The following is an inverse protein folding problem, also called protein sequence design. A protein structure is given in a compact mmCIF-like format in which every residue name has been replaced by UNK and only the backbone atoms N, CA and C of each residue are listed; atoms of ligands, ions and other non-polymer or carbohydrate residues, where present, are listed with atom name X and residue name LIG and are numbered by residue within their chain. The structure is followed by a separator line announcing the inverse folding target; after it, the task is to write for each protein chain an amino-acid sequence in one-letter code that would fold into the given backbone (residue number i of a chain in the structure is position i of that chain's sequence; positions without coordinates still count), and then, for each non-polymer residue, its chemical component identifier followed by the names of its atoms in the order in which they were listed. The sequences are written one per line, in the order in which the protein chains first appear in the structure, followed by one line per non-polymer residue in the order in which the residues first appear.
data_IF_863598024789
#
_entry.id   IF_863598024789
#
_cell.length_a   1.000
_cell.length_b   1.000
_cell.length_c   1.000
_cell.angle_alpha   90.00
_cell.angle_beta   90.00
_cell.angle_gamma   90.00
#
_symmetry.space_group_name_H-M   'P 1'
#
loop_
_entity.id
_entity.type
_entity.pdbx_description
1 polymer ?
#
# COMPACT_ATOMS: atom_id res chain seq x y z
N UNK A 1 21.06 -23.75 32.81
CA UNK A 1 20.95 -24.65 32.03
C UNK A 1 19.54 -24.96 31.69
N UNK A 2 18.76 -25.43 32.74
CA UNK A 2 17.31 -25.78 32.58
C UNK A 2 16.26 -24.71 32.28
N UNK A 3 16.11 -23.31 32.70
CA UNK A 3 15.68 -22.11 32.42
C UNK A 3 16.35 -21.66 31.03
N UNK A 4 17.70 -21.49 30.52
CA UNK A 4 17.96 -21.35 29.43
C UNK A 4 17.06 -21.90 28.14
N UNK A 5 17.01 -23.23 28.55
CA UNK A 5 16.55 -24.11 27.67
C UNK A 5 14.96 -24.14 27.33
N UNK A 6 14.44 -24.01 28.77
CA UNK A 6 12.53 -23.66 28.24
C UNK A 6 12.49 -22.00 28.01
N UNK A 7 13.52 -21.15 28.04
CA UNK A 7 13.60 -19.61 27.52
C UNK A 7 13.59 -20.30 25.93
N UNK A 8 14.63 -21.26 25.95
CA UNK A 8 14.63 -21.26 23.71
C UNK A 8 13.40 -21.55 23.40
N UNK A 9 12.74 -22.94 24.07
CA UNK A 9 11.54 -24.11 23.54
C UNK A 9 10.53 -22.73 23.23
N UNK A 10 10.39 -21.93 24.52
CA UNK A 10 9.03 -20.88 24.84
C UNK A 10 9.60 -19.66 23.29
N UNK A 11 10.63 -19.63 22.73
CA UNK A 11 10.88 -18.84 21.94
C UNK A 11 10.49 -19.64 20.11
N UNK A 12 11.18 -20.61 20.28
CA UNK A 12 10.51 -20.92 19.09
C UNK A 12 9.04 -21.85 19.06
N UNK A 13 8.19 -21.69 19.94
CA UNK A 13 7.11 -21.92 19.80
C UNK A 13 6.02 -21.08 19.50
N UNK A 14 7.04 -19.75 19.71
CA UNK A 14 6.23 -18.23 19.81
C UNK A 14 6.46 -18.02 18.14
N UNK A 15 7.81 -18.63 18.26
CA UNK A 15 7.88 -18.25 16.72
C UNK A 15 7.63 -19.15 15.36
N UNK A 16 7.24 -20.22 15.65
CA UNK A 16 6.32 -21.35 15.20
C UNK A 16 5.15 -20.78 14.87
N UNK A 17 4.28 -19.87 15.99
CA UNK A 17 2.98 -19.71 15.73
C UNK A 17 3.01 -18.07 15.22
N UNK A 18 4.12 -17.21 15.21
CA UNK A 18 4.02 -16.18 14.35
C UNK A 18 3.98 -16.71 12.79
N UNK A 19 4.98 -17.75 12.51
CA UNK A 19 5.08 -18.23 11.31
C UNK A 19 3.58 -18.47 10.16
N UNK A 20 3.24 -18.79 11.38
CA UNK A 20 1.51 -19.81 10.86
C UNK A 20 0.15 -18.81 10.75
N UNK A 21 0.36 -17.46 11.66
CA UNK A 21 -0.18 -16.56 11.88
C UNK A 21 0.16 -15.56 10.58
N UNK A 22 1.15 -15.69 10.12
CA UNK A 22 1.59 -15.26 8.79
C UNK A 22 1.07 -15.33 7.47
N UNK A 23 1.33 -17.08 7.47
CA UNK A 23 1.21 -17.63 6.13
C UNK A 23 -0.29 -17.76 6.07
N UNK A 24 -1.46 -17.99 7.43
CA UNK A 24 -2.74 -17.08 7.14
C UNK A 24 -2.83 -16.20 6.61
N UNK A 25 -2.34 -15.18 6.76
CA UNK A 25 -2.42 -13.87 6.35
C UNK A 25 -2.08 -13.79 4.98
N UNK A 26 -0.88 -14.46 4.32
CA UNK A 26 -0.38 -14.40 2.96
C UNK A 26 -1.87 -15.68 1.94
N UNK A 27 -2.47 -16.47 2.49
CA UNK A 27 -3.09 -16.95 2.60
C UNK A 27 -4.57 -16.68 2.13
N UNK A 28 -4.76 -15.27 2.86
CA UNK A 28 -6.11 -14.37 3.03
C UNK A 28 -5.65 -13.77 1.65
N UNK A 29 -4.65 -13.00 1.59
CA UNK A 29 -3.98 -12.43 0.99
C UNK A 29 -4.27 -12.59 -0.63
N UNK A 30 -4.17 -13.82 -0.88
CA UNK A 30 -3.95 -14.35 -1.96
C UNK A 30 -5.72 -15.35 -2.41
N UNK A 31 -6.32 -15.05 -1.68
CA UNK A 31 -7.70 -15.81 -1.70
C UNK A 31 -8.07 -17.02 -1.85
N UNK A 32 -7.12 -17.71 -1.70
CA UNK A 32 -6.90 -19.15 -1.42
C UNK A 32 -7.75 -20.34 -0.25
N UNK A 33 -8.82 -21.07 -0.66
CA UNK A 33 -9.91 -21.34 0.40
C UNK A 33 -8.99 -22.17 1.33
N UNK A 34 -9.90 -21.91 2.46
CA UNK A 34 -9.42 -22.20 3.54
C UNK A 34 -8.94 -24.32 3.75
N UNK A 35 -9.33 -24.88 2.89
CA UNK A 35 -8.85 -26.26 2.57
C UNK A 35 -7.46 -26.59 1.91
N UNK A 36 -7.10 -25.49 1.13
CA UNK A 36 -5.63 -25.51 0.57
C UNK A 36 -4.41 -25.45 1.32
N UNK A 37 -3.51 -26.57 1.05
CA UNK A 37 -2.62 -26.78 1.86
C UNK A 37 -1.54 -25.98 1.07
N UNK A 38 -0.97 -24.91 2.02
CA UNK A 38 -0.09 -23.84 1.23
C UNK A 38 1.10 -23.84 2.43
N UNK A 39 2.14 -23.86 1.48
CA UNK A 39 3.53 -23.19 2.41
C UNK A 39 4.37 -22.49 1.49
N UNK A 40 5.70 -21.84 2.22
CA UNK A 40 6.10 -21.01 0.67
C UNK A 40 7.81 -21.94 0.71
N UNK A 41 7.46 -22.37 -0.40
CA UNK A 41 8.64 -23.05 -1.33
C UNK A 41 10.09 -22.00 -0.74
N UNK A 42 11.00 -22.79 0.08
CA UNK A 42 12.54 -21.80 0.32
C UNK A 42 13.21 -21.64 -1.31
N UNK A 43 12.89 -20.33 -1.86
CA UNK A 43 14.01 -20.44 -2.89
C UNK A 43 14.96 -20.13 -2.43
N UNK A 44 16.10 -20.28 -2.83
CA UNK A 44 17.52 -19.62 -2.94
C UNK A 44 17.94 -18.79 -3.43
N UNK A 45 17.50 -17.88 -3.75
CA UNK A 45 17.72 -16.61 -4.31
C UNK A 45 18.58 -16.14 -4.48
N UNK A 46 19.63 -16.56 -4.81
CA UNK A 46 20.64 -15.41 -5.28
C UNK A 46 21.00 -14.01 -5.47
N UNK A 47 21.68 -13.39 -4.48
CA UNK A 47 21.90 -12.32 -3.81
C UNK A 47 21.32 -11.12 -3.95
N UNK A 48 21.52 -9.96 -2.94
CA UNK A 48 21.34 -8.98 -3.07
C UNK A 48 21.55 -8.16 -3.77
N UNK A 49 22.47 -8.67 -4.81
CA UNK A 49 23.21 -7.89 -5.94
C UNK A 49 22.25 -7.30 -6.81
N UNK A 50 21.88 -6.40 -6.83
CA UNK A 50 21.07 -5.43 -7.54
C UNK A 50 21.55 -3.46 -7.37
N UNK A 51 21.16 -2.98 -8.68
CA UNK A 51 21.57 -2.17 -8.72
C UNK A 51 20.53 -0.86 -8.47
N UNK A 52 20.66 -0.25 -7.50
CA UNK A 52 19.43 0.73 -7.29
C UNK A 52 19.67 2.03 -7.76
N UNK A 53 18.22 2.05 -8.47
CA UNK A 53 17.88 3.01 -10.02
C UNK A 53 18.06 4.72 -8.60
N UNK A 54 18.53 5.45 -9.53
CA UNK A 54 18.02 6.82 -8.99
C UNK A 54 16.48 6.81 -8.58
N UNK A 55 16.72 7.62 -7.28
CA UNK A 55 15.42 7.89 -6.89
C UNK A 55 14.53 9.15 -7.78
N UNK A 56 15.39 9.69 -8.46
CA UNK A 56 14.67 10.71 -9.54
C UNK A 56 14.07 10.31 -10.75
N UNK A 57 14.48 8.89 -11.11
CA UNK A 57 14.34 8.12 -12.51
C UNK A 57 13.04 7.74 -12.06
N UNK A 58 13.26 6.57 -11.15
CA UNK A 58 11.99 5.93 -10.55
C UNK A 58 10.80 6.85 -10.08
N UNK A 59 10.89 8.32 -9.91
CA UNK A 59 9.91 9.04 -9.60
C UNK A 59 8.98 9.23 -10.78
N UNK A 60 10.13 9.54 -11.76
CA UNK A 60 9.60 10.14 -13.34
C UNK A 60 8.72 9.37 -13.72
N UNK A 61 8.99 7.72 -13.55
CA UNK A 61 8.44 6.79 -14.31
C UNK A 61 7.05 6.81 -13.44
N UNK A 62 7.36 6.44 -11.98
CA UNK A 62 5.82 6.48 -11.14
C UNK A 62 4.99 7.60 -11.57
N UNK A 63 5.01 8.49 -12.10
CA UNK A 63 4.33 9.89 -11.89
C UNK A 63 3.67 9.68 -13.22
N UNK A 64 4.03 8.91 -13.90
CA UNK A 64 3.62 8.41 -15.33
C UNK A 64 2.64 7.06 -15.27
N UNK A 65 2.64 6.33 -14.71
CA UNK A 65 2.09 4.50 -14.26
C UNK A 65 1.24 4.68 -13.29
N UNK A 66 1.54 4.97 -11.77
CA UNK A 66 1.21 5.13 -10.77
C UNK A 66 -0.09 5.45 -10.34
N UNK A 67 -1.14 4.86 -10.09
CA UNK A 67 -2.61 4.96 -10.39
C UNK A 67 -3.00 6.24 -9.36
N UNK A 68 -2.71 6.07 -8.36
CA UNK A 68 -2.85 7.25 -7.12
C UNK A 68 -2.49 8.73 -7.61
N UNK A 69 -1.79 8.78 -8.31
CA UNK A 69 -1.01 9.52 -9.10
C UNK A 69 -2.01 10.56 -10.25
N UNK A 70 -2.10 9.46 -11.38
CA UNK A 70 -2.96 9.45 -12.55
C UNK A 70 -4.70 9.90 -11.40
N UNK A 71 -4.77 8.89 -11.13
CA UNK A 71 -6.44 9.35 -9.89
C UNK A 71 -6.60 11.16 -9.88
N UNK A 72 -5.53 11.51 -8.97
CA UNK A 72 -5.09 13.09 -8.48
C UNK A 72 -4.91 13.91 -9.82
N UNK A 73 -4.69 13.30 -10.46
CA UNK A 73 -4.71 14.34 -11.88
C UNK A 73 -5.87 14.44 -12.90
N UNK A 74 -6.46 13.40 -12.37
CA UNK A 74 -8.00 13.46 -13.14
C UNK A 74 -8.97 14.26 -12.07
N UNK A 75 -8.91 13.79 -10.96
CA UNK A 75 -9.68 14.42 -9.94
C UNK A 75 -9.23 15.83 -10.29
N UNK A 76 -8.28 16.88 -10.65
CA UNK A 76 -7.79 18.04 -10.73
C UNK A 76 -8.66 18.74 -12.28
N UNK A 77 -8.51 17.48 -12.98
CA UNK A 77 -10.04 17.76 -14.18
C UNK A 77 -11.30 18.09 -14.17
N UNK A 78 -11.45 16.75 -12.90
CA UNK A 78 -12.63 17.11 -12.85
C UNK A 78 -13.40 18.46 -12.09
N UNK A 79 -12.15 18.79 -11.76
CA UNK A 79 -12.90 20.08 -10.60
C UNK A 79 -12.60 21.16 -11.65
N UNK A 80 -11.76 21.15 -12.55
CA UNK A 80 -12.06 22.55 -13.42
C UNK A 80 -13.29 22.19 -14.48
N UNK A 81 -14.26 21.25 -14.76
CA UNK A 81 -15.25 20.65 -15.30
C UNK A 81 -16.29 21.16 -13.96
N UNK A 82 -16.42 21.26 -12.77
CA UNK A 82 -17.50 21.54 -11.53
C UNK A 82 -17.33 22.88 -12.05
N UNK A 83 -16.54 23.59 -11.81
CA UNK A 83 -16.44 25.48 -11.98
C UNK A 83 -16.69 25.23 -12.86
N UNK A 84 -16.84 25.06 -14.63
CA UNK A 84 -17.96 25.19 -15.40
C UNK A 84 -18.93 24.92 -15.47
N UNK A 85 -19.55 23.57 -14.47
CA UNK A 85 -21.14 23.64 -14.54
C UNK A 85 -21.31 24.07 -13.45
N UNK A 86 -20.31 24.72 -11.92
CA UNK A 86 -21.60 25.64 -11.26
C UNK A 86 -21.98 27.09 -12.49
N UNK A 87 -20.63 27.82 -13.12
CA UNK A 87 -20.85 28.73 -14.33
C UNK A 87 -22.02 28.39 -15.24
N UNK A 88 -22.22 27.15 -15.28
CA UNK A 88 -23.28 26.90 -16.43
C UNK A 88 -25.08 27.50 -15.62
N UNK A 89 -25.08 27.75 -14.40
CA UNK A 89 -26.03 28.20 -13.79
C UNK A 89 -26.22 29.83 -13.61
N UNK A 90 -25.66 29.96 -14.20
CA UNK A 90 -25.59 31.77 -14.77
C UNK A 90 -26.76 31.49 -16.08
N UNK A 91 -26.78 30.50 -16.99
CA UNK A 91 -27.43 30.18 -18.28
C UNK A 91 -28.85 30.28 -18.06
N UNK A 92 -29.83 30.32 -18.68
CA UNK A 92 -31.15 29.86 -19.13
C UNK A 92 -30.99 28.13 -18.80
N UNK A 93 -31.94 27.49 -17.80
CA UNK A 93 -31.89 25.92 -18.05
C UNK A 93 -33.50 25.53 -19.09
N UNK A 94 -33.25 24.88 -19.59
CA UNK A 94 -34.64 24.76 -20.98
C UNK A 94 -35.02 23.27 -20.54
N UNK A 95 -36.02 22.54 -19.80
CA UNK A 95 -36.22 21.03 -18.85
C UNK A 95 -37.39 20.34 -19.69
N UNK A 96 -37.42 19.53 -20.62
CA UNK A 96 -38.75 18.57 -21.22
C UNK A 96 -39.16 17.32 -19.69
N UNK A 97 -40.05 17.62 -19.91
CA UNK A 97 -40.89 16.81 -19.08
C UNK A 97 -42.08 15.54 -19.46
N UNK A 98 -42.05 14.51 -19.71
CA UNK A 98 -42.73 13.63 -19.57
C UNK A 98 -43.37 12.57 -18.40
N UNK A 99 -44.58 12.93 -17.97
CA UNK A 99 -45.18 12.01 -17.29
C UNK A 99 -46.37 11.05 -17.69
N UNK A 100 -46.73 10.01 -17.25
CA UNK A 100 -47.90 8.77 -17.84
C UNK A 100 -48.51 8.11 -16.60
N UNK A 101 -49.44 8.75 -15.85
CA UNK A 101 -50.12 8.19 -14.57
C UNK A 101 -51.53 7.71 -14.78
N UNK A 102 -51.69 6.53 -13.80
CA UNK A 102 -52.80 6.02 -13.55
C UNK A 102 -53.09 6.43 -12.16
N UNK A 103 -54.40 6.51 -12.01
CA UNK A 103 -55.06 6.34 -10.92
C UNK A 103 -56.61 5.91 -10.91
N UNK A 104 -56.16 5.47 -9.55
CA UNK A 104 -57.40 4.27 -9.36
C UNK A 104 -57.93 4.68 -8.14
N UNK A 105 -59.22 4.83 -7.80
CA UNK A 105 -59.84 5.64 -6.85
C UNK A 105 -60.68 3.76 -6.30
N UNK A 106 -60.08 3.44 -4.92
CA UNK A 106 -60.98 2.70 -4.31
C UNK A 106 -61.77 2.63 -3.31
N UNK A 107 -62.22 3.89 -3.59
CA UNK A 107 -63.36 4.53 -2.35
C UNK A 107 -64.94 4.49 -3.16
N UNK A 108 -64.45 4.26 -4.63
CA UNK A 108 -65.99 4.63 -5.38
C UNK A 108 -66.57 3.29 -6.00
N UNK A 109 -67.57 2.84 -6.07
CA UNK A 109 -68.76 2.00 -6.17
C UNK A 109 -68.08 1.73 -7.83
N UNK A 110 -67.86 2.47 -8.78
CA UNK A 110 -67.23 2.66 -9.90
C UNK A 110 -65.73 2.65 -9.82
N UNK A 111 -65.09 1.86 -9.95
CA UNK A 111 -63.55 2.08 -10.35
C UNK A 111 -62.98 2.25 -11.78
N UNK A 112 -63.17 3.95 -11.71
CA UNK A 112 -62.61 4.16 -12.86
C UNK A 112 -61.03 4.22 -13.13
N UNK A 113 -60.56 3.69 -13.94
CA UNK A 113 -59.15 4.00 -14.08
C UNK A 113 -58.61 5.13 -14.67
N UNK A 114 -58.47 6.16 -14.70
CA UNK A 114 -58.23 7.37 -15.08
C UNK A 114 -56.37 7.80 -15.38
N UNK A 115 -56.48 7.36 -16.83
CA UNK A 115 -55.10 7.64 -17.36
C UNK A 115 -54.61 9.61 -17.30
N UNK A 116 -53.51 9.74 -17.06
CA UNK A 116 -53.34 10.55 -17.30
C UNK A 116 -51.81 10.92 -17.98
N UNK A 117 -51.61 11.62 -19.07
CA UNK A 117 -50.84 11.83 -19.68
C UNK A 117 -50.19 13.61 -19.60
N UNK A 118 -48.76 13.48 -18.91
CA UNK A 118 -48.93 15.33 -19.10
C UNK A 118 -47.24 15.18 -20.42
N UNK A 119 -46.97 16.57 -20.80
CA UNK A 119 -45.55 16.91 -21.32
C UNK A 119 -45.68 18.68 -21.14
N UNK A 120 -44.97 18.97 -20.29
CA UNK A 120 -44.21 19.82 -19.92
C UNK A 120 -43.13 20.28 -20.02
N UNK A 121 -43.19 21.38 -21.10
CA UNK A 121 -41.96 22.00 -21.31
C UNK A 121 -41.29 23.76 -20.55
N UNK A 122 -40.70 23.79 -19.64
CA UNK A 122 -40.10 24.56 -18.89
C UNK A 122 -39.06 25.45 -19.30
N UNK A 123 -38.76 26.47 -19.34
CA UNK A 123 -37.78 27.46 -19.74
C UNK A 123 -37.45 28.50 -18.14
N UNK A 124 -36.93 28.25 -17.90
CA UNK A 124 -36.01 29.02 -16.48
C UNK A 124 -35.19 29.85 -16.75
N UNK A 125 -35.52 30.70 -16.76
CA UNK A 125 -34.25 32.35 -16.85
C UNK A 125 -33.83 33.00 -15.38
N UNK A 126 -32.52 32.54 -14.60
CA UNK A 126 -32.30 33.03 -13.57
C UNK A 126 -31.57 34.60 -13.70
N UNK A 127 -32.60 35.61 -12.72
CA UNK A 127 -32.56 36.75 -12.77
C UNK A 127 -31.74 36.99 -11.49
N UNK A 128 -32.29 36.93 -10.75
CA UNK A 128 -31.53 36.90 -9.32
C UNK A 128 -31.63 36.01 -8.27
N UNK A 129 -31.06 35.42 -7.72
CA UNK A 129 -30.77 34.64 -6.73
C UNK A 129 -29.93 34.23 -5.59
N UNK A 130 -30.19 35.69 -5.07
CA UNK A 130 -29.55 35.63 -3.75
C UNK A 130 -28.15 35.59 -4.06
N UNK A 131 -27.53 35.60 -5.00
CA UNK A 131 -25.83 35.44 -4.45
C UNK A 131 -25.26 33.86 -4.97
N UNK A 132 -26.56 33.10 -4.71
CA UNK A 132 -26.07 31.59 -4.54
C UNK A 132 -25.06 31.10 -5.92
N UNK A 133 -25.25 31.59 -6.79
CA UNK A 133 -24.45 31.43 -7.83
C UNK A 133 -23.36 31.99 -8.26
N UNK A 134 -23.19 32.81 -7.94
CA UNK A 134 -22.07 33.50 -7.37
C UNK A 134 -20.73 32.79 -6.57
N UNK A 135 -21.46 32.55 -5.30
CA UNK A 135 -20.94 32.10 -4.07
C UNK A 135 -20.91 30.18 -4.42
N UNK A 136 -21.74 29.57 -5.44
CA UNK A 136 -20.80 28.10 -5.97
C UNK A 136 -20.40 27.91 -6.83
N UNK A 137 -20.14 29.13 -7.87
CA UNK A 137 -18.77 29.45 -8.67
C UNK A 137 -17.45 29.80 -7.78
N UNK A 138 -17.32 30.46 -6.31
CA UNK A 138 -16.30 30.48 -6.13
C UNK A 138 -15.76 29.26 -5.07
N UNK A 139 -17.24 28.88 -4.24
CA UNK A 139 -16.67 27.82 -3.69
C UNK A 139 -15.96 26.57 -4.69
N UNK A 140 -16.68 26.40 -5.86
CA UNK A 140 -16.10 25.57 -7.15
C UNK A 140 -14.50 25.92 -7.55
N UNK A 141 -14.03 27.50 -7.33
CA UNK A 141 -13.02 27.71 -7.65
C UNK A 141 -11.89 27.12 -6.44
N UNK A 142 -12.28 27.88 -5.14
CA UNK A 142 -11.72 27.37 -4.59
C UNK A 142 -11.36 25.82 -3.87
N UNK A 143 -12.50 24.91 -4.28
CA UNK A 143 -11.99 23.58 -4.07
C UNK A 143 -11.43 22.81 -4.91
N UNK A 144 -11.33 23.61 -6.55
CA UNK A 144 -10.94 23.21 -7.60
C UNK A 144 -8.76 23.88 -7.15
N UNK A 145 -8.71 24.83 -6.07
CA UNK A 145 -7.41 25.50 -6.05
C UNK A 145 -6.51 24.85 -4.61
N UNK A 146 -7.78 24.23 -4.35
CA UNK A 146 -7.22 22.61 -2.75
C UNK A 146 -6.85 21.74 -3.37
N UNK A 147 -7.36 21.32 -4.41
CA UNK A 147 -7.34 20.10 -4.76
C UNK A 147 -6.06 19.98 -5.73
N UNK A 148 -5.42 21.10 -6.42
CA UNK A 148 -4.43 21.15 -6.94
C UNK A 148 -2.92 21.59 -5.95
N UNK A 149 -3.51 22.12 -4.45
CA UNK A 149 -2.11 21.88 -3.56
C UNK A 149 -2.11 20.41 -2.90
N UNK A 150 -3.67 19.84 -2.93
CA UNK A 150 -3.41 18.64 -2.66
C UNK A 150 -2.42 17.16 -3.87
N UNK A 151 -2.61 17.29 -4.89
CA UNK A 151 -2.02 16.74 -6.19
C UNK A 151 -0.29 17.48 -5.89
N UNK A 152 -0.01 18.27 -5.24
CA UNK A 152 1.19 18.46 -4.78
C UNK A 152 1.75 17.96 -3.92
N UNK A 153 0.98 18.04 -2.76
CA UNK A 153 1.12 17.21 -1.63
C UNK A 153 1.30 15.47 -2.21
N UNK A 154 0.54 15.24 -2.73
CA UNK A 154 0.75 13.59 -3.08
C UNK A 154 1.71 13.25 -3.98
N UNK A 155 2.28 14.37 -4.71
CA UNK A 155 3.57 14.15 -5.41
C UNK A 155 4.69 14.23 -4.51
N UNK A 156 4.81 15.42 -3.66
CA UNK A 156 5.76 14.90 -2.94
C UNK A 156 5.91 13.72 -1.43
N UNK A 157 4.63 13.49 -1.82
CA UNK A 157 4.71 12.12 -0.54
C UNK A 157 4.95 10.89 -1.46
N UNK A 158 4.41 10.64 -2.25
CA UNK A 158 5.17 10.11 -3.56
C UNK A 158 6.89 10.16 -3.83
N UNK A 159 7.14 11.18 -3.97
CA UNK A 159 9.07 11.35 -4.12
C UNK A 159 9.21 10.52 -2.75
N UNK A 160 9.10 11.46 -1.75
CA UNK A 160 9.55 10.67 -0.55
C UNK A 160 9.50 9.31 0.18
N UNK A 161 7.86 8.71 -0.46
CA UNK A 161 7.71 7.26 -0.31
C UNK A 161 9.37 6.18 -1.17
N UNK A 162 9.50 7.12 -1.99
CA UNK A 162 10.22 6.32 -3.23
C UNK A 162 11.75 6.48 -2.87
N UNK A 163 11.99 7.85 -2.66
CA UNK A 163 13.46 8.18 -2.19
C UNK A 163 13.66 7.09 -0.53
N UNK A 164 12.90 6.99 0.34
CA UNK A 164 12.66 6.21 1.42
C UNK A 164 13.19 4.66 1.23
N UNK A 165 12.41 3.93 -0.03
CA UNK A 165 12.46 2.88 -0.34
C UNK A 165 14.07 2.61 -1.26
N UNK A 166 14.79 3.23 -1.48
CA UNK A 166 15.91 3.74 -2.27
C UNK A 166 17.03 3.28 -1.52
N UNK A 167 16.99 4.25 -0.58
CA UNK A 167 17.63 4.47 0.76
C UNK A 167 17.68 2.87 1.52
N UNK A 168 16.53 2.76 1.76
CA UNK A 168 16.53 1.10 2.59
C UNK A 168 17.06 0.36 2.09
N UNK A 169 16.62 0.18 0.32
CA UNK A 169 17.49 -0.53 -0.33
C UNK A 169 19.05 -1.02 -0.78
N UNK A 170 19.71 0.47 -0.62
CA UNK A 170 20.65 1.07 -0.33
C UNK A 170 21.79 0.23 1.40
N UNK A 171 20.91 0.60 2.50
CA UNK A 171 21.05 0.22 3.45
C UNK A 171 21.25 -0.92 3.83
N UNK A 172 20.30 -1.75 3.43
CA UNK A 172 19.61 -3.40 3.71
C UNK A 172 20.65 -4.15 3.36
N UNK A 173 21.75 -3.56 1.74
CA UNK A 173 22.78 -4.46 0.92
C UNK A 173 23.81 -4.19 1.81
N UNK A 174 24.22 -2.79 2.25
CA UNK A 174 25.71 -2.88 2.95
C UNK A 174 25.30 -3.34 4.57
N UNK A 175 24.01 -3.17 4.96
CA UNK A 175 24.03 -4.44 6.23
C UNK A 175 24.06 -5.74 5.78
N UNK A 176 23.48 -6.34 4.78
CA UNK A 176 23.81 -8.13 4.37
C UNK A 176 25.12 -7.87 4.39
N UNK A 177 26.44 -7.38 3.49
CA UNK A 177 27.53 -7.41 3.13
C UNK A 177 28.40 -7.52 4.31
N UNK A 178 28.04 -6.66 5.55
CA UNK A 178 29.04 -6.33 7.07
C UNK A 178 28.20 -7.66 7.96
N UNK A 179 26.93 -8.18 7.95
CA UNK A 179 26.84 -9.30 8.68
C UNK A 179 26.96 -10.64 7.73
N UNK A 180 27.15 -10.39 6.59
CA UNK A 180 27.80 -11.90 6.48
C UNK A 180 29.45 -11.74 6.52
N UNK A 181 30.12 -10.57 6.58
CA UNK A 181 31.63 -10.59 7.22
C UNK A 181 31.62 -11.28 8.51
N UNK A 182 30.51 -10.48 9.32
CA UNK A 182 30.67 -10.85 10.52
C UNK A 182 30.61 -12.04 11.11
N UNK A 183 29.60 -12.77 9.77
CA UNK A 183 29.22 -14.42 10.08
C UNK A 183 30.13 -15.25 10.14
N UNK A 184 30.95 -15.09 9.01
CA UNK A 184 32.15 -15.71 8.53
C UNK A 184 33.60 -15.54 9.98
N UNK A 185 33.49 -14.72 10.35
CA UNK A 185 34.38 -14.56 11.78
C UNK A 185 33.89 -15.41 12.97
N UNK A 186 32.43 -15.19 12.91
CA UNK A 186 31.80 -15.62 14.10
C UNK A 186 31.62 -17.23 14.07
N UNK A 187 31.66 -17.31 12.81
CA UNK A 187 31.94 -18.95 12.29
C UNK A 187 33.19 -19.74 12.84
N UNK A 188 34.41 -19.01 12.87
CA UNK A 188 35.87 -19.70 13.07
C UNK A 188 35.63 -19.50 14.72
N UNK A 189 34.46 -18.35 15.13
CA UNK A 189 34.83 -18.39 16.64
C UNK A 189 34.21 -19.53 17.07
N UNK A 190 32.63 -19.80 16.59
CA UNK A 190 32.05 -21.43 17.24
C UNK A 190 32.81 -22.05 17.56
N UNK A 191 33.50 -22.55 16.18
CA UNK A 191 34.16 -23.87 15.80
C UNK A 191 35.82 -23.80 16.76
N UNK A 192 36.47 -22.56 16.91
CA UNK A 192 37.32 -22.45 18.07
C UNK A 192 36.73 -22.83 19.55
N UNK A 193 35.43 -22.22 19.88
CA UNK A 193 34.55 -22.20 21.04
C UNK A 193 35.03 -23.92 20.76
N UNK A 194 33.96 -24.20 20.41
CA UNK A 194 33.66 -25.88 20.42
C UNK A 194 34.97 -26.78 20.56
N UNK A 195 35.52 -26.55 20.31
CA UNK A 195 37.08 -27.63 20.41
C UNK A 195 37.78 -26.82 21.68
N UNK A 196 37.92 -26.00 22.23
CA UNK A 196 38.15 -25.53 23.50
C UNK A 196 37.44 -26.05 24.52
N UNK A 197 36.05 -26.18 24.65
CA UNK A 197 34.91 -26.72 25.52
C UNK A 197 35.23 -28.38 25.51
N UNK A 198 35.25 -28.80 24.51
CA UNK A 198 35.57 -30.18 24.05
C UNK A 198 37.40 -30.53 24.83
N UNK A 199 38.17 -30.25 25.28
CA UNK A 199 39.45 -29.72 26.38
C UNK A 199 39.08 -29.50 27.22
N UNK A 200 38.57 -28.87 27.65
CA UNK A 200 37.98 -28.49 29.05
C UNK A 200 38.39 -27.07 29.14
N UNK A 201 39.01 -26.32 27.98
CA UNK A 201 39.20 -24.82 28.39
C UNK A 201 38.70 -24.05 28.75
N UNK A 202 37.13 -23.78 28.36
CA UNK A 202 35.91 -22.81 28.56
C UNK A 202 34.74 -24.21 29.10
N UNK A 203 34.26 -22.76 29.37
CA UNK A 203 32.86 -23.42 30.38
C UNK A 203 31.88 -23.51 28.92
N UNK A 204 30.33 -24.10 29.76
CA UNK A 204 29.28 -24.39 28.58
C UNK A 204 28.74 -23.32 28.48
N UNK A 205 28.79 -21.67 29.80
CA UNK A 205 28.10 -20.79 29.61
C UNK A 205 28.63 -20.03 28.28
N UNK A 206 30.15 -19.96 28.29
CA UNK A 206 30.82 -19.32 27.02
C UNK A 206 30.66 -19.73 25.78
N UNK A 207 30.73 -21.02 25.62
CA UNK A 207 30.28 -21.59 24.22
C UNK A 207 28.64 -21.27 23.78
N UNK A 208 28.28 -21.77 24.81
CA UNK A 208 26.12 -20.97 24.85
C UNK A 208 26.31 -19.59 23.94
N UNK A 209 26.82 -18.95 24.56
CA UNK A 209 26.64 -17.18 24.57
C UNK A 209 28.00 -17.23 23.06
N UNK A 210 28.68 -17.89 22.58
CA UNK A 210 29.06 -17.60 21.15
C UNK A 210 28.13 -18.46 20.01
N UNK A 211 27.54 -19.26 20.28
CA UNK A 211 26.83 -19.93 19.69
C UNK A 211 25.30 -19.37 19.62
N UNK A 212 25.00 -18.26 20.30
CA UNK A 212 24.02 -17.25 20.56
C UNK A 212 24.26 -16.26 19.67
N UNK A 213 25.42 -15.60 19.99
CA UNK A 213 26.12 -14.40 19.06
C UNK A 213 25.48 -14.95 17.49
N UNK A 214 26.57 -15.88 17.02
CA UNK A 214 26.32 -16.31 15.67
C UNK A 214 25.07 -16.56 15.48
N UNK A 215 23.86 -17.42 15.91
CA UNK A 215 22.61 -17.53 16.06
C UNK A 215 21.81 -16.25 15.55
N UNK A 216 21.93 -15.73 16.31
CA UNK A 216 21.45 -14.13 16.15
C UNK A 216 22.12 -13.18 14.99
N UNK A 217 23.28 -13.00 14.85
CA UNK A 217 23.52 -12.82 13.34
C UNK A 217 23.27 -13.05 12.36
N UNK A 218 23.16 -14.62 12.11
CA UNK A 218 22.36 -15.69 11.51
C UNK A 218 21.40 -14.57 10.87
N UNK A 219 20.50 -14.46 11.76
CA UNK A 219 19.26 -14.15 11.81
C UNK A 219 19.19 -12.61 11.24
N UNK A 220 19.41 -11.76 11.36
CA UNK A 220 19.95 -10.12 11.42
C UNK A 220 20.33 -10.46 10.27
N UNK A 221 21.33 -11.54 9.15
CA UNK A 221 21.57 -11.08 8.51
C UNK A 221 20.90 -12.10 7.21
N UNK A 222 19.65 -12.56 7.34
CA UNK A 222 18.91 -13.24 6.46
C UNK A 222 17.40 -12.00 6.61
N UNK A 223 17.21 -11.42 8.07
CA UNK A 223 16.64 -10.27 7.87
C UNK A 223 17.39 -9.21 6.57
N UNK A 224 17.74 -8.71 6.98
CA UNK A 224 18.74 -7.69 6.08
C UNK A 224 18.44 -8.23 4.31
N UNK A 225 19.33 -9.03 4.23
CA UNK A 225 19.30 -9.68 2.71
C UNK A 225 17.45 -9.51 2.16
N UNK A 226 16.44 -10.10 3.23
CA UNK A 226 15.12 -10.25 2.65
C UNK A 226 14.69 -8.58 2.62
N UNK A 227 14.50 -8.00 3.32
CA UNK A 227 14.11 -6.59 3.39
C UNK A 227 14.85 -5.71 2.28
N UNK A 228 16.22 -5.77 1.81
CA UNK A 228 16.62 -5.29 0.59
C UNK A 228 16.00 -5.78 -0.37
N UNK A 229 16.04 -7.59 -0.56
CA UNK A 229 15.00 -7.31 -1.56
C UNK A 229 13.38 -6.98 -1.42
N UNK A 230 13.17 -7.00 -0.64
CA UNK A 230 11.57 -6.51 -0.57
C UNK A 230 11.72 -4.45 -0.82
N UNK A 231 12.41 -4.10 -0.43
CA UNK A 231 12.26 -2.31 -0.57
C UNK A 231 13.00 -2.70 -2.32
N UNK A 232 13.77 -3.25 -3.02
CA UNK A 232 13.89 -3.52 -4.63
C UNK A 232 12.40 -3.67 -5.09
N UNK A 233 12.07 -4.90 -5.01
CA UNK A 233 10.55 -4.82 -5.36
C UNK A 233 9.59 -4.02 -5.11
N UNK A 234 9.96 -2.99 -4.01
CA UNK A 234 8.57 -1.77 -4.05
C UNK A 234 8.74 -1.21 -4.86
N UNK A 235 10.46 -0.61 -5.46
CA UNK A 235 11.06 0.07 -6.31
C UNK A 235 10.59 0.02 -7.46
N UNK A 236 10.52 -1.28 -8.10
CA UNK A 236 10.21 -2.15 -9.28
C UNK A 236 8.50 -1.93 -9.38
N UNK A 237 7.50 -1.84 -8.41
CA UNK A 237 6.20 -1.45 -8.41
C UNK A 237 5.83 -0.15 -8.96
N UNK A 238 6.58 1.12 -8.16
CA UNK A 238 6.81 2.43 -8.52
C UNK A 238 7.22 2.76 -9.90
N UNK A 239 7.73 1.67 -10.21
CA UNK A 239 8.23 1.73 -11.71
C UNK A 239 7.35 1.16 -12.81
N UNK A 240 6.06 0.41 -12.48
CA UNK A 240 4.96 -0.36 -13.06
C UNK A 240 5.85 -1.53 -13.51
N UNK A 241 6.98 -2.00 -13.39
CA UNK A 241 7.70 -3.00 -13.44
C UNK A 241 6.74 -4.64 -12.50
N UNK A 242 6.24 -4.95 -13.03
CA UNK A 242 5.44 -5.78 -12.82
C UNK A 242 5.86 -7.33 -13.16
N UNK A 243 7.01 -8.02 -12.26
CA UNK A 243 7.76 -8.96 -12.36
C UNK A 243 7.35 -9.88 -11.48
N UNK A 244 5.81 -10.42 -11.76
CA UNK A 244 5.30 -11.82 -11.33
C UNK A 244 5.80 -12.91 -11.68
#
# INVERSE_FOLDING_TARGET
MAAQYANKQYSLIRATNQYSQQLLTLKQLLELGPEVDFDIAEQEQSASDFEVPSPIDVFNEACKVYPEMLNAEQQLALDSLSVKMAKSSYYPSLSLSAGVGANINFFDSESELQGNNSLRLSLSVPIFNKWQTKTSVETAKINSEYNALSVESARKNLYKQIETACKNAESYQAEDKALEASLKALEVSVELAQKQFEVGLIDATTLLVTETNFAQTSISQLQAKYMARLNYLVIQHYQGKHSF
#
